data_IF_303039096715
#
_entry.id   IF_303039096715
#
_cell.length_a   1.000
_cell.length_b   1.000
_cell.length_c   1.000
_cell.angle_alpha   90.00
_cell.angle_beta   90.00
_cell.angle_gamma   90.00
#
_symmetry.space_group_name_H-M   'P 1'
#
loop_
_entity.id
_entity.type
_entity.pdbx_description
1 polymer ?
#
# COMPACT_ATOMS: atom_id res chain seq x y z
N UNK A 1 40.00 23.49 -12.85
CA UNK A 1 38.95 23.06 -11.76
C UNK A 1 38.12 22.18 -11.83
N UNK A 2 37.84 20.70 -11.78
CA UNK A 2 36.87 20.26 -12.47
C UNK A 2 37.26 18.20 -12.24
N UNK A 3 37.65 17.66 -10.58
CA UNK A 3 38.12 16.78 -10.56
C UNK A 3 38.05 16.09 -9.32
N UNK A 4 36.73 16.24 -8.71
CA UNK A 4 36.03 15.95 -7.65
C UNK A 4 34.56 15.34 -6.98
N UNK A 5 34.10 15.12 -8.57
CA UNK A 5 33.01 14.04 -8.62
C UNK A 5 32.83 13.06 -9.41
N UNK A 6 33.36 11.69 -9.15
CA UNK A 6 33.45 11.23 -9.73
C UNK A 6 33.52 9.68 -9.00
N UNK A 7 34.58 9.82 -7.61
CA UNK A 7 34.90 9.22 -7.03
C UNK A 7 33.88 8.37 -6.21
N UNK A 8 32.83 8.99 -5.90
CA UNK A 8 31.75 8.60 -4.89
C UNK A 8 30.91 7.69 -4.92
N UNK A 9 30.46 7.30 -6.24
CA UNK A 9 29.38 6.64 -6.89
C UNK A 9 29.56 5.14 -7.05
N UNK A 10 30.99 4.48 -6.88
CA UNK A 10 31.13 2.94 -6.33
C UNK A 10 31.34 2.48 -5.04
N UNK A 11 31.13 3.79 -4.02
CA UNK A 11 31.33 3.68 -2.98
C UNK A 11 30.03 3.64 -2.38
N UNK A 12 28.81 4.24 -2.75
CA UNK A 12 27.88 3.88 -2.53
C UNK A 12 26.85 2.94 -3.12
N UNK A 13 27.18 2.19 -4.68
CA UNK A 13 26.77 1.16 -5.01
C UNK A 13 26.95 0.06 -4.23
N UNK A 14 28.64 -0.01 -3.42
CA UNK A 14 29.18 -1.36 -3.25
C UNK A 14 28.30 -1.31 -1.93
N UNK A 15 27.86 -0.20 -0.69
CA UNK A 15 27.24 0.02 0.08
C UNK A 15 25.34 -0.74 0.24
N UNK A 16 24.89 -0.38 -0.88
CA UNK A 16 23.85 -0.51 -1.40
C UNK A 16 23.77 -1.74 -1.30
N UNK A 17 24.62 -2.77 -2.06
CA UNK A 17 24.72 -3.89 -2.31
C UNK A 17 24.85 -5.30 -1.48
N UNK A 18 25.91 -4.77 -0.56
CA UNK A 18 25.92 -5.25 1.11
C UNK A 18 24.57 -5.06 2.11
N UNK A 19 23.70 -3.63 1.64
CA UNK A 19 22.66 -3.62 2.17
C UNK A 19 21.61 -4.51 1.81
N UNK A 20 21.33 -5.17 0.38
CA UNK A 20 20.69 -5.92 -0.10
C UNK A 20 20.67 -7.25 0.04
N UNK A 21 22.43 -7.41 0.27
CA UNK A 21 22.66 -8.84 1.33
C UNK A 21 22.24 -9.38 2.52
N UNK A 22 22.46 -8.12 3.17
CA UNK A 22 21.81 -8.40 4.81
C UNK A 22 20.01 -8.01 4.89
N UNK A 23 19.44 -7.78 3.88
CA UNK A 23 17.54 -7.72 4.24
C UNK A 23 17.06 -8.97 4.67
N UNK A 24 17.44 -9.90 4.44
CA UNK A 24 16.56 -10.83 4.97
C UNK A 24 17.02 -11.32 6.69
N UNK A 25 18.27 -11.05 7.08
CA UNK A 25 18.50 -11.13 8.14
C UNK A 25 17.72 -9.59 8.92
N UNK A 26 17.99 -8.28 8.66
CA UNK A 26 17.31 -7.51 9.25
C UNK A 26 15.61 -6.98 9.17
N UNK A 27 15.09 -7.83 8.47
CA UNK A 27 14.15 -8.10 8.46
C UNK A 27 13.30 -9.20 9.10
N UNK A 28 14.37 -10.18 9.38
CA UNK A 28 14.14 -11.48 10.53
C UNK A 28 14.52 -10.51 11.25
N UNK A 29 15.05 -9.87 12.10
CA UNK A 29 15.10 -9.30 13.37
C UNK A 29 14.18 -8.34 13.61
N UNK A 30 13.61 -7.98 13.04
CA UNK A 30 12.39 -6.86 12.64
C UNK A 30 11.00 -7.53 13.39
N UNK A 31 11.06 -9.23 12.67
CA UNK A 31 9.62 -9.65 12.13
C UNK A 31 9.89 -10.63 13.81
N UNK A 32 11.07 -11.00 14.48
CA UNK A 32 10.87 -11.33 15.33
C UNK A 32 10.64 -10.54 16.38
N UNK A 33 11.40 -9.45 16.40
CA UNK A 33 10.73 -8.66 17.36
C UNK A 33 9.68 -7.92 17.48
N UNK A 34 9.22 -7.68 16.85
CA UNK A 34 7.93 -7.67 16.44
C UNK A 34 6.53 -8.55 16.57
N UNK A 35 6.42 -9.75 16.21
CA UNK A 35 6.17 -11.28 16.68
C UNK A 35 6.38 -11.40 18.11
N UNK A 36 7.09 -11.19 18.78
CA UNK A 36 7.16 -11.41 20.17
C UNK A 36 6.55 -10.43 20.89
N UNK A 37 6.67 -9.17 20.42
CA UNK A 37 5.64 -7.70 21.08
C UNK A 37 3.75 -8.45 20.82
N UNK A 38 3.80 -9.20 19.46
CA UNK A 38 1.98 -9.28 19.24
C UNK A 38 1.72 -10.89 19.92
N UNK A 39 2.95 -12.01 20.15
CA UNK A 39 2.73 -12.98 20.86
C UNK A 39 2.01 -12.82 22.33
N UNK A 40 3.52 -11.56 23.42
CA UNK A 40 3.05 -10.77 24.38
C UNK A 40 1.75 -10.39 24.52
N UNK A 41 1.00 -9.65 23.55
CA UNK A 41 -0.41 -8.99 23.65
C UNK A 41 -1.34 -10.48 23.35
N UNK A 42 -0.66 -11.27 22.81
CA UNK A 42 -2.24 -12.41 22.59
C UNK A 42 -2.08 -12.84 23.76
N UNK A 43 -1.00 -13.04 24.89
CA UNK A 43 -1.36 -13.56 26.38
C UNK A 43 -1.32 -12.57 27.34
N UNK A 44 -2.79 -12.00 26.75
CA UNK A 44 -3.22 -11.24 27.93
C UNK A 44 -3.14 -9.50 28.25
N UNK A 45 -1.85 -9.43 27.28
CA UNK A 45 -1.50 -8.05 27.81
C UNK A 45 -1.39 -6.54 26.89
N UNK A 46 -2.31 -6.83 26.09
CA UNK A 46 -3.05 -6.05 24.96
C UNK A 46 -3.45 -4.79 25.52
N UNK A 47 -2.64 -3.71 24.76
CA UNK A 47 -3.28 -2.28 25.34
C UNK A 47 -4.86 -1.76 24.74
N UNK A 48 -5.43 -1.09 25.69
CA UNK A 48 -6.91 -0.83 25.67
C UNK A 48 -6.31 0.10 24.04
N UNK A 49 -7.70 0.29 23.17
CA UNK A 49 -7.59 1.37 22.17
C UNK A 49 -6.22 1.75 21.31
N UNK A 50 -6.41 0.24 20.50
CA UNK A 50 -5.43 -0.06 19.74
C UNK A 50 -6.14 0.50 18.18
N UNK A 51 -7.18 0.21 17.88
CA UNK A 51 -7.78 0.48 16.55
C UNK A 51 -8.77 1.41 16.69
N UNK A 52 -8.76 2.81 15.51
CA UNK A 52 -9.85 3.39 15.53
C UNK A 52 -11.14 3.36 14.94
N UNK A 53 -11.33 2.02 14.34
CA UNK A 53 -12.50 1.52 14.03
C UNK A 53 -13.28 0.00 14.54
N UNK A 54 -13.01 -0.06 16.00
CA UNK A 54 -13.09 -1.30 16.85
C UNK A 54 -12.29 -2.04 16.26
N UNK A 55 -13.18 -3.46 16.10
CA UNK A 55 -12.17 -4.79 16.00
C UNK A 55 -11.34 -4.38 14.41
N UNK A 56 -10.28 -4.65 14.29
CA UNK A 56 -9.37 -4.72 12.98
C UNK A 56 -10.03 -5.65 11.97
N UNK A 57 -10.85 -4.80 10.94
CA UNK A 57 -11.49 -6.03 9.61
C UNK A 57 -10.64 -7.09 9.64
N UNK A 58 -9.38 -7.14 9.63
CA UNK A 58 -8.32 -8.09 9.53
C UNK A 58 -8.06 -8.41 10.62
N UNK A 59 -8.71 -9.71 10.56
CA UNK A 59 -8.09 -11.16 11.53
C UNK A 59 -6.60 -10.82 12.14
N UNK A 60 -6.08 -9.59 12.46
CA UNK A 60 -4.80 -9.56 12.88
C UNK A 60 -4.55 -9.08 14.31
N UNK A 61 -5.48 -10.06 15.11
CA UNK A 61 -5.80 -9.71 16.71
C UNK A 61 -5.01 -11.35 17.76
N UNK A 62 -4.80 -11.26 18.46
CA UNK A 62 -4.61 -12.55 19.09
C UNK A 62 -3.54 -13.37 18.35
N UNK A 63 -3.38 -14.54 19.01
CA UNK A 63 -2.54 -15.64 18.45
C UNK A 63 -2.10 -15.46 16.85
N UNK A 64 -3.43 -15.05 15.93
CA UNK A 64 -3.03 -15.45 14.56
C UNK A 64 -2.28 -14.11 13.97
N UNK A 65 -2.04 -13.04 14.67
CA UNK A 65 -0.84 -12.02 14.72
C UNK A 65 0.63 -12.76 14.79
N UNK A 66 0.53 -13.30 16.22
CA UNK A 66 1.46 -14.50 16.55
C UNK A 66 2.36 -14.91 15.63
N UNK A 67 1.48 -15.90 15.03
CA UNK A 67 1.17 -16.72 13.72
C UNK A 67 1.95 -16.41 12.50
N UNK A 68 0.91 -15.55 11.89
CA UNK A 68 1.74 -14.49 10.86
C UNK A 68 3.15 -14.16 10.78
N UNK A 69 3.39 -13.52 11.68
CA UNK A 69 4.94 -13.09 12.41
C UNK A 69 6.10 -14.43 12.15
N UNK A 70 5.51 -15.77 13.01
CA UNK A 70 6.24 -16.51 12.77
C UNK A 70 6.51 -17.38 11.33
N UNK A 71 5.17 -17.13 10.49
CA UNK A 71 5.50 -17.48 9.19
C UNK A 71 6.31 -16.86 8.83
N UNK A 72 5.96 -15.23 8.91
CA UNK A 72 6.92 -14.46 7.86
C UNK A 72 8.87 -14.85 8.39
N UNK A 73 9.01 -15.00 9.81
CA UNK A 73 10.26 -14.83 10.13
C UNK A 73 10.84 -16.90 9.50
N UNK A 74 10.03 -17.97 9.31
CA UNK A 74 10.35 -18.43 9.01
C UNK A 74 10.28 -19.11 7.16
N UNK A 75 9.93 -17.84 6.93
CA UNK A 75 10.14 -17.47 5.45
C UNK A 75 11.59 -16.66 4.95
N UNK A 76 12.00 -16.06 5.76
CA UNK A 76 12.88 -15.28 6.30
C UNK A 76 14.18 -15.68 6.11
N UNK A 77 13.92 -16.52 7.38
CA UNK A 77 14.88 -17.98 7.63
C UNK A 77 15.69 -18.76 6.05
N UNK A 78 14.37 -19.00 5.76
CA UNK A 78 14.74 -20.17 4.67
C UNK A 78 15.19 -19.23 3.40
N UNK A 79 15.35 -17.77 3.09
CA UNK A 79 15.60 -17.01 2.52
C UNK A 79 16.88 -16.50 2.33
N UNK A 80 17.27 -16.76 4.54
CA UNK A 80 18.88 -16.42 4.76
C UNK A 80 19.89 -16.99 4.47
N UNK A 81 19.29 -18.36 4.18
CA UNK A 81 19.97 -19.63 4.54
C UNK A 81 20.41 -19.73 3.05
N UNK A 82 22.29 -20.44 2.72
CA UNK A 82 22.33 -20.75 1.44
C UNK A 82 21.81 -21.81 0.76
N UNK A 83 21.23 -22.40 1.67
CA UNK A 83 20.17 -23.79 0.76
C UNK A 83 19.26 -23.23 0.27
N UNK A 84 18.96 -22.40 0.09
CA UNK A 84 17.60 -21.67 -0.16
C UNK A 84 17.58 -21.65 -1.91
N UNK A 85 18.94 -21.57 -2.39
CA UNK A 85 18.67 -21.73 -3.54
C UNK A 85 18.82 -22.82 -4.38
N UNK A 86 19.07 -23.68 -3.59
CA UNK A 86 18.35 -25.58 -4.02
C UNK A 86 16.69 -25.55 -3.66
N UNK A 87 16.25 -24.74 -3.05
CA UNK A 87 14.25 -25.00 -3.35
C UNK A 87 13.85 -24.49 -4.23
N UNK A 88 12.83 -25.03 -4.85
CA UNK A 88 11.49 -24.96 -6.10
C UNK A 88 11.68 -23.32 -5.87
N UNK A 89 12.24 -22.17 -6.60
CA UNK A 89 11.86 -20.88 -6.85
C UNK A 89 10.62 -20.30 -6.46
N UNK A 90 10.01 -21.10 -7.76
CA UNK A 90 8.34 -20.82 -7.32
C UNK A 90 7.66 -20.39 -6.48
N UNK A 91 8.24 -22.05 -5.16
CA UNK A 91 7.45 -22.10 -4.31
C UNK A 91 7.62 -20.88 -2.95
N UNK A 92 8.84 -20.89 -3.11
CA UNK A 92 9.83 -19.73 -2.31
C UNK A 92 9.42 -18.45 -2.46
N UNK A 93 9.24 -17.85 -4.11
CA UNK A 93 8.79 -16.68 -3.95
C UNK A 93 7.17 -16.45 -4.21
N UNK A 94 6.32 -17.81 -4.06
CA UNK A 94 4.75 -17.47 -3.42
C UNK A 94 4.87 -17.37 -2.14
N UNK A 95 5.69 -18.50 -1.52
CA UNK A 95 4.97 -18.08 -0.23
C UNK A 95 5.85 -16.78 0.74
N UNK A 96 6.71 -16.32 0.11
CA UNK A 96 7.31 -14.79 0.55
C UNK A 96 6.47 -13.49 0.08
N UNK A 97 6.22 -13.77 -1.25
CA UNK A 97 5.30 -12.95 -1.81
C UNK A 97 3.47 -13.08 -1.11
N UNK A 98 3.13 -14.29 -1.20
CA UNK A 98 2.02 -14.40 -0.21
C UNK A 98 1.95 -13.92 1.49
N UNK A 99 3.24 -14.47 2.29
CA UNK A 99 3.22 -13.68 3.77
C UNK A 99 3.45 -12.09 3.44
N UNK A 100 3.93 -11.40 2.73
CA UNK A 100 4.94 -9.73 2.54
C UNK A 100 3.11 -9.36 2.46
N UNK A 101 2.18 -10.17 1.80
CA UNK A 101 0.78 -9.26 1.36
C UNK A 101 0.16 -9.29 2.77
N UNK A 102 -0.05 -10.52 3.15
CA UNK A 102 -0.43 -10.64 4.38
C UNK A 102 -0.10 -9.89 5.70
N UNK A 103 1.20 -9.79 5.67
CA UNK A 103 1.36 -8.32 6.49
C UNK A 103 1.23 -7.16 6.39
N UNK A 104 1.14 -6.31 4.93
CA UNK A 104 0.68 -5.52 4.41
C UNK A 104 -0.49 -5.26 4.66
N UNK A 105 -1.73 -6.13 4.67
CA UNK A 105 -2.62 -6.29 4.66
C UNK A 105 -3.72 -6.21 6.06
N UNK A 106 -2.73 -6.58 6.49
CA UNK A 106 -3.17 -6.52 8.11
C UNK A 106 -2.63 -5.00 8.77
N UNK A 107 -2.11 -4.35 8.03
CA UNK A 107 -1.88 -2.88 8.64
C UNK A 107 -2.44 -1.67 7.58
N UNK A 108 -3.33 -2.41 6.58
CA UNK A 108 -4.66 -1.71 6.01
C UNK A 108 -5.06 -0.56 6.29
N UNK A 109 -5.56 0.05 8.03
CA UNK A 109 -6.38 1.24 8.56
C UNK A 109 -4.79 1.95 8.74
N UNK A 110 -3.61 1.94 8.33
CA UNK A 110 -2.94 2.57 8.94
C UNK A 110 -2.79 3.90 7.43
N UNK A 111 -3.36 3.65 6.86
CA UNK A 111 -3.94 5.10 5.70
C UNK A 111 -5.26 5.79 7.06
N UNK A 112 -6.08 5.22 7.80
CA UNK A 112 -6.83 5.71 8.05
C UNK A 112 -5.96 6.23 9.83
N UNK A 113 -5.06 5.55 10.19
CA UNK A 113 -4.28 7.01 11.07
C UNK A 113 -3.88 7.44 11.09
N UNK A 114 -3.11 7.54 9.83
CA UNK A 114 -2.24 9.26 9.04
C UNK A 114 -3.48 10.29 8.87
N UNK A 115 -4.70 9.62 8.36
CA UNK A 115 -5.37 11.31 8.28
C UNK A 115 -6.05 11.40 9.59
N UNK A 116 -5.92 10.33 10.82
CA UNK A 116 -6.29 11.12 12.31
C UNK A 116 -5.55 11.88 12.64
N UNK A 117 -3.88 11.21 12.39
CA UNK A 117 -2.98 12.15 12.85
C UNK A 117 -2.89 13.68 12.35
N UNK A 118 -2.88 13.53 10.83
CA UNK A 118 -3.21 14.91 10.11
C UNK A 118 -4.05 15.37 10.60
N UNK A 119 -5.89 15.48 10.21
CA UNK A 119 -6.80 15.95 10.55
C UNK A 119 -7.46 15.65 12.06
N UNK A 120 -7.24 16.25 13.11
CA UNK A 120 -7.43 16.01 13.99
C UNK A 120 -9.13 16.41 14.19
N UNK A 121 -10.02 15.80 15.23
CA UNK A 121 -11.46 16.48 15.26
C UNK A 121 -12.17 15.86 13.80
N UNK A 122 -11.72 15.04 13.16
CA UNK A 122 -12.56 14.20 12.22
C UNK A 122 -13.71 13.01 13.03
N UNK A 123 -13.46 12.66 13.84
CA UNK A 123 -14.05 11.76 14.92
C UNK A 123 -13.98 10.44 15.09
N UNK A 124 -12.81 10.30 14.00
CA UNK A 124 -12.13 9.32 14.64
C UNK A 124 -11.03 9.62 15.55
N UNK A 125 -10.34 9.05 16.38
CA UNK A 125 -9.99 8.93 17.62
C UNK A 125 -8.27 8.16 16.98
N UNK A 126 -7.13 9.32 17.13
CA UNK A 126 -6.02 8.59 17.22
C UNK A 126 -5.41 7.62 17.91
N UNK A 127 -4.78 6.62 17.67
CA UNK A 127 -4.17 5.67 18.61
C UNK A 127 -2.76 5.30 18.30
N UNK A 128 -2.16 5.93 18.98
CA UNK A 128 -0.41 6.13 18.32
C UNK A 128 0.07 5.20 18.44
N UNK A 129 -0.26 3.85 19.43
CA UNK A 129 0.28 2.64 19.70
C UNK A 129 -0.09 1.74 18.52
N UNK A 130 -1.19 1.91 18.83
CA UNK A 130 -1.79 1.09 17.30
C UNK A 130 -1.50 1.39 15.70
N UNK A 131 -1.31 2.44 15.69
CA UNK A 131 -0.71 3.09 14.81
C UNK A 131 0.78 2.90 14.26
N UNK A 132 1.71 3.31 14.94
CA UNK A 132 2.91 2.46 14.99
C UNK A 132 3.26 0.88 14.66
N UNK A 133 2.39 -0.09 15.45
CA UNK A 133 1.63 -1.54 15.26
C UNK A 133 1.29 -1.72 14.02
N UNK A 134 0.38 -0.89 13.21
CA UNK A 134 0.33 -1.24 12.18
C UNK A 134 1.63 -0.46 11.25
N UNK A 135 2.30 0.28 11.35
CA UNK A 135 3.25 0.87 10.51
C UNK A 135 4.54 -0.43 10.90
N UNK A 136 5.02 -0.52 11.67
CA UNK A 136 5.82 -2.03 12.36
C UNK A 136 5.02 -3.37 11.61
N UNK A 137 3.80 -3.92 10.87
CA UNK A 137 4.06 -4.53 10.44
C UNK A 137 3.31 -4.66 9.04
N UNK A 138 3.59 -3.18 8.41
CA UNK A 138 3.60 -2.71 7.34
C UNK A 138 5.04 -2.79 6.68
N UNK A 139 5.97 -2.06 7.54
CA UNK A 139 7.27 -2.54 7.32
C UNK A 139 7.60 -3.54 7.04
N UNK A 140 7.34 -4.93 8.18
CA UNK A 140 7.35 -6.36 8.15
C UNK A 140 7.18 -6.92 6.75
N UNK A 141 5.94 -6.34 6.08
CA UNK A 141 5.76 -6.96 4.79
C UNK A 141 6.75 -6.50 3.96
N UNK A 142 7.19 -5.16 3.73
CA UNK A 142 7.75 -4.20 2.95
C UNK A 142 9.33 -4.77 3.08
N UNK A 143 9.74 -5.20 3.94
CA UNK A 143 10.89 -5.59 3.94
C UNK A 143 10.77 -7.44 3.42
N UNK A 144 10.31 -7.96 4.07
CA UNK A 144 9.76 -9.53 3.32
C UNK A 144 9.46 -9.46 1.75
N UNK A 145 8.94 -8.48 1.63
CA UNK A 145 8.84 -8.44 -0.33
C UNK A 145 10.27 -7.55 -1.10
N UNK A 146 10.98 -7.31 -0.28
CA UNK A 146 12.25 -6.63 -0.10
C UNK A 146 13.22 -8.16 -0.44
N UNK A 147 13.07 -9.18 0.56
CA UNK A 147 14.00 -9.82 0.61
C UNK A 147 13.30 -11.14 -0.52
N UNK A 148 12.48 -11.00 -0.91
CA UNK A 148 11.81 -12.26 -1.39
C UNK A 148 12.09 -11.55 -3.39
N UNK A 149 12.34 -10.15 -3.24
CA UNK A 149 12.86 -9.54 -4.61
C UNK A 149 14.22 -9.90 -4.62
N UNK A 150 14.95 -9.80 -3.48
CA UNK A 150 16.39 -10.16 -3.68
C UNK A 150 16.96 -11.50 -4.10
N UNK A 151 15.79 -12.30 -3.65
CA UNK A 151 16.05 -13.66 -3.80
C UNK A 151 15.79 -14.13 -5.30
N UNK A 152 14.66 -13.89 -5.70
CA UNK A 152 14.29 -13.59 -7.19
C UNK A 152 15.36 -12.94 -7.94
N UNK A 153 16.15 -12.67 -7.98
CA UNK A 153 16.64 -11.62 -8.89
C UNK A 153 18.32 -12.73 -8.77
N UNK A 154 18.69 -12.91 -7.81
CA UNK A 154 20.03 -14.03 -7.41
C UNK A 154 19.37 -15.23 -8.16
N UNK A 155 18.43 -15.97 -7.88
CA UNK A 155 17.80 -16.92 -8.94
C UNK A 155 17.69 -16.90 -10.25
N UNK A 156 16.74 -15.86 -10.77
CA UNK A 156 16.37 -16.10 -12.18
C UNK A 156 17.11 -15.48 -13.18
N UNK A 157 18.63 -15.49 -13.21
CA UNK A 157 19.30 -15.62 -14.52
C UNK A 157 18.98 -13.94 -15.10
N UNK A 158 18.37 -13.34 -14.33
CA UNK A 158 18.45 -11.30 -14.80
C UNK A 158 19.54 -10.70 -14.60
N UNK A 159 19.75 -10.01 -15.52
CA UNK A 159 20.49 -8.28 -15.89
C UNK A 159 21.18 -8.53 -14.26
N UNK A 160 22.22 -8.52 -13.71
CA UNK A 160 22.99 -8.05 -12.80
C UNK A 160 22.71 -6.96 -11.98
N UNK A 161 22.43 -5.76 -12.58
CA UNK A 161 22.46 -4.68 -12.07
C UNK A 161 20.79 -4.34 -11.75
N UNK A 162 19.78 -4.59 -12.61
CA UNK A 162 18.49 -4.54 -12.35
C UNK A 162 17.63 -5.81 -12.16
N UNK A 163 18.08 -6.99 -12.28
CA UNK A 163 17.41 -7.78 -11.65
C UNK A 163 16.68 -8.58 -13.03
N UNK A 164 16.27 -7.90 -13.88
CA UNK A 164 15.17 -8.35 -15.00
C UNK A 164 15.96 -9.44 -16.12
N UNK A 165 14.66 -10.49 -16.11
CA UNK A 165 15.35 -11.22 -17.49
C UNK A 165 15.17 -10.60 -18.29
N UNK A 166 15.54 -10.86 -19.44
CA UNK A 166 16.03 -10.96 -20.79
C UNK A 166 15.04 -10.34 -21.74
N UNK A 167 13.76 -11.62 -21.49
CA UNK A 167 12.36 -11.31 -21.64
C UNK A 167 11.58 -10.39 -21.11
N UNK A 168 12.03 -9.19 -19.99
CA UNK A 168 10.68 -8.47 -19.42
C UNK A 168 10.68 -7.29 -20.31
N UNK A 169 9.24 -7.10 -20.51
CA UNK A 169 9.04 -6.24 -21.23
C UNK A 169 9.66 -4.36 -20.71
N UNK A 170 9.83 -3.74 -21.99
CA UNK A 170 10.89 -2.66 -21.81
C UNK A 170 9.73 -1.66 -21.38
N UNK A 171 10.75 -0.49 -20.86
CA UNK A 171 9.96 1.00 -20.60
C UNK A 171 8.64 1.39 -21.77
N UNK A 172 7.66 2.04 -20.86
CA UNK A 172 6.33 1.81 -21.63
C UNK A 172 6.92 3.48 -22.47
N UNK A 173 6.60 3.62 -23.44
CA UNK A 173 6.93 4.87 -24.76
C UNK A 173 5.73 5.67 -24.53
N UNK A 174 4.84 5.26 -24.06
CA UNK A 174 3.49 5.97 -24.40
C UNK A 174 2.40 5.36 -23.14
N UNK A 175 0.99 5.98 -22.31
CA UNK A 175 0.51 5.66 -21.55
C UNK A 175 -0.67 4.73 -22.84
N UNK A 176 -0.68 3.21 -21.85
CA UNK A 176 -1.58 2.58 -22.96
C UNK A 176 -3.03 2.55 -22.46
N UNK A 177 -3.64 2.79 -23.80
CA UNK A 177 -5.49 3.17 -23.67
C UNK A 177 -6.01 2.05 -21.74
N UNK A 178 -5.34 0.86 -21.49
CA UNK A 178 -6.16 0.43 -20.44
C UNK A 178 -5.83 1.14 -19.43
N UNK A 179 -4.76 1.72 -19.40
CA UNK A 179 -4.52 2.32 -17.71
C UNK A 179 -5.11 4.00 -18.19
N UNK A 180 -5.37 4.36 -19.18
CA UNK A 180 -6.48 5.71 -19.44
C UNK A 180 -7.98 5.43 -18.26
N UNK A 181 -8.61 3.77 -19.26
CA UNK A 181 -9.82 3.18 -18.65
C UNK A 181 -9.31 3.03 -17.56
N UNK A 182 -8.46 2.70 -16.51
CA UNK A 182 -8.42 2.34 -15.09
C UNK A 182 -8.15 3.80 -14.29
N UNK A 183 -7.27 4.81 -14.96
CA UNK A 183 -7.46 5.69 -13.98
C UNK A 183 -8.94 6.51 -14.31
N UNK A 184 -9.15 6.81 -15.24
CA UNK A 184 -11.17 7.31 -15.31
C UNK A 184 -11.89 6.47 -14.69
N UNK A 185 -11.94 4.82 -14.62
CA UNK A 185 -12.62 4.05 -13.36
C UNK A 185 -12.22 4.00 -11.86
N UNK A 186 -11.14 4.35 -11.71
CA UNK A 186 -10.45 4.97 -10.49
C UNK A 186 -11.68 6.19 -9.57
N UNK A 187 -11.44 7.66 -11.00
CA UNK A 187 -12.11 8.58 -11.02
C UNK A 187 -13.90 8.34 -10.64
N UNK A 188 -14.19 7.29 -11.71
CA UNK A 188 -15.94 7.29 -11.21
C UNK A 188 -16.26 6.38 -10.01
N UNK A 189 -15.13 5.63 -9.47
CA UNK A 189 -15.29 5.28 -7.82
C UNK A 189 -15.42 6.06 -6.74
N UNK A 190 -14.39 7.13 -7.36
CA UNK A 190 -14.47 7.96 -5.98
C UNK A 190 -15.67 9.34 -6.51
N UNK A 191 -16.40 9.31 -7.67
CA UNK A 191 -17.28 9.99 -7.40
C UNK A 191 -18.59 9.24 -7.41
N UNK A 192 -18.68 8.02 -7.52
CA UNK A 192 -19.65 7.13 -6.97
C UNK A 192 -19.76 7.06 -5.31
N UNK A 193 -18.75 6.92 -4.92
CA UNK A 193 -18.61 7.28 -3.50
C UNK A 193 -18.92 8.20 -3.09
N UNK A 194 -19.18 9.52 -3.34
CA UNK A 194 -19.52 10.85 -3.17
C UNK A 194 -21.26 10.83 -3.79
N UNK A 195 -21.19 10.27 -4.99
CA UNK A 195 -22.82 10.41 -4.99
C UNK A 195 -23.48 9.70 -3.97
N UNK A 196 -22.79 8.37 -3.24
CA UNK A 196 -23.24 7.41 -2.28
C UNK A 196 -24.19 8.09 -1.06
N UNK A 197 -23.18 9.13 -0.58
CA UNK A 197 -22.69 10.19 0.72
C UNK A 197 -23.85 11.12 0.24
N UNK A 198 -24.11 11.78 -0.77
CA UNK A 198 -24.90 12.78 -1.16
C UNK A 198 -26.29 12.47 -0.87
N UNK A 199 -26.49 10.86 -1.40
CA UNK A 199 -28.12 10.05 -1.66
C UNK A 199 -28.61 10.17 -0.11
N UNK A 200 -27.77 10.22 0.97
CA UNK A 200 -27.60 9.83 2.14
C UNK A 200 -27.69 11.17 3.41
N UNK A 201 -27.28 11.75 2.86
CA UNK A 201 -27.06 13.41 3.04
C UNK A 201 -25.50 13.32 3.58
N UNK A 202 -24.74 14.82 3.63
CA UNK A 202 -23.94 15.11 4.02
C UNK A 202 -23.70 15.25 5.82
N UNK A 203 -24.46 15.29 6.45
CA UNK A 203 -25.26 15.56 7.60
C UNK A 203 -24.78 14.17 8.46
N UNK A 204 -25.54 12.95 7.73
CA UNK A 204 -24.86 11.63 8.11
C UNK A 204 -23.61 10.82 8.09
N UNK A 205 -22.59 12.38 7.90
CA UNK A 205 -21.38 11.80 7.55
C UNK A 205 -20.59 11.43 9.12
N UNK A 206 -20.05 9.80 9.28
CA UNK A 206 -19.08 9.49 10.08
C UNK A 206 -18.20 10.49 10.82
N UNK A 207 -18.17 11.50 9.99
CA UNK A 207 -16.67 12.32 10.06
C UNK A 207 -17.38 13.94 10.76
N UNK A 208 -17.41 14.05 12.07
CA UNK A 208 -17.56 15.18 12.59
C UNK A 208 -17.35 16.73 11.78
N UNK A 209 -18.38 17.76 12.00
CA UNK A 209 -17.88 18.73 11.18
C UNK A 209 -16.88 19.35 11.96
N UNK A 210 -16.86 20.64 10.47
CA UNK A 210 -15.92 21.48 11.00
C UNK A 210 -14.77 21.74 9.88
N UNK A 211 -13.33 22.61 10.28
CA UNK A 211 -12.23 22.83 9.03
C UNK A 211 -11.52 21.44 8.60
N UNK A 212 -11.56 20.85 9.72
CA UNK A 212 -10.96 19.58 9.51
C UNK A 212 -11.64 18.28 8.29
N UNK A 213 -13.11 18.40 8.79
CA UNK A 213 -13.69 17.19 8.04
C UNK A 213 -13.83 17.88 6.29
N UNK A 214 -13.88 19.58 5.94
CA UNK A 214 -14.43 20.41 4.74
C UNK A 214 -12.21 19.81 3.96
N UNK A 215 -11.52 20.01 4.95
CA UNK A 215 -10.32 19.34 4.12
C UNK A 215 -10.14 18.01 4.15
N UNK A 216 -10.67 17.25 4.69
CA UNK A 216 -10.54 16.15 4.19
C UNK A 216 -12.03 15.59 2.70
N UNK A 217 -12.45 16.34 2.87
CA UNK A 217 -13.46 15.92 1.91
C UNK A 217 -12.97 16.64 1.09
N UNK A 218 -12.68 18.02 0.74
CA UNK A 218 -11.72 18.55 -0.12
C UNK A 218 -10.36 17.40 -0.60
N UNK A 219 -9.48 17.20 -0.03
CA UNK A 219 -8.18 16.20 -0.21
C UNK A 219 -8.64 14.95 -0.70
N UNK A 220 -10.12 14.34 0.02
CA UNK A 220 -10.15 13.56 -0.55
C UNK A 220 -10.91 13.26 -2.17
N UNK A 221 -11.65 14.54 -2.42
CA UNK A 221 -12.34 14.51 -4.06
C UNK A 221 -10.92 14.97 -5.00
N UNK A 222 -9.69 16.11 -4.23
CA UNK A 222 -8.60 16.42 -5.35
C UNK A 222 -7.64 15.08 -5.35
N UNK A 223 -7.50 14.19 -4.35
CA UNK A 223 -6.90 13.21 -4.64
C UNK A 223 -7.23 11.71 -5.00
N UNK A 224 -8.73 11.81 -4.81
CA UNK A 224 -9.64 10.94 -5.53
C UNK A 224 -9.54 11.16 -7.46
N UNK A 225 -9.74 12.13 -8.04
CA UNK A 225 -9.61 12.42 -8.96
C UNK A 225 -8.55 13.19 -9.74
N UNK A 226 -7.68 13.87 -9.34
CA UNK A 226 -6.24 14.19 -9.81
C UNK A 226 -5.06 13.38 -9.78
N UNK A 227 -5.37 12.30 -8.50
CA UNK A 227 -4.13 11.73 -8.66
C UNK A 227 -3.95 10.44 -9.77
N UNK A 228 -4.96 9.53 -9.41
CA UNK A 228 -5.24 8.72 -11.08
C UNK A 228 -5.17 9.42 -12.61
N UNK A 229 -5.37 10.59 -12.41
CA UNK A 229 -5.25 11.40 -13.43
C UNK A 229 -4.16 11.61 -13.82
N UNK A 230 -3.26 12.01 -12.54
CA UNK A 230 -1.70 12.10 -12.86
C UNK A 230 -0.58 10.89 -13.16
N UNK A 231 -1.08 9.94 -12.95
CA UNK A 231 -0.74 8.72 -13.14
C UNK A 231 -0.90 8.10 -14.70
N UNK A 232 -1.91 8.98 -14.89
CA UNK A 232 -1.95 8.60 -17.26
C UNK A 232 -1.68 10.19 -17.80
N UNK A 233 -1.74 11.15 -17.62
CA UNK A 233 -1.71 12.05 -18.23
C UNK A 233 -0.31 12.80 -17.68
N UNK A 234 -0.18 14.08 -18.67
CA UNK A 234 1.43 14.55 -19.18
C UNK A 234 2.03 15.35 -17.63
N UNK A 235 0.69 15.70 -17.16
CA UNK A 235 1.05 16.56 -16.09
C UNK A 235 1.40 15.86 -14.61
N UNK A 236 1.67 14.91 -14.83
CA UNK A 236 1.57 14.12 -14.00
C UNK A 236 3.12 13.60 -14.07
N UNK A 237 3.99 14.08 -15.01
CA UNK A 237 5.16 14.03 -15.70
C UNK A 237 6.04 15.64 -15.15
N UNK A 238 5.35 16.33 -16.08
CA UNK A 238 5.85 17.62 -16.17
C UNK A 238 4.87 18.51 -15.44
N UNK A 239 4.95 19.43 -14.91
CA UNK A 239 4.23 20.99 -13.96
C UNK A 239 3.61 21.72 -15.27
N UNK A 240 2.16 22.13 -14.93
CA UNK A 240 1.51 23.05 -16.06
C UNK A 240 2.65 24.03 -16.35
N UNK A 241 2.94 24.66 -17.68
CA UNK A 241 3.71 25.54 -17.51
C UNK A 241 2.96 27.42 -17.14
N UNK A 242 1.46 27.25 -16.90
CA UNK A 242 0.94 28.21 -16.35
C UNK A 242 1.56 28.45 -14.72
N UNK A 243 2.45 27.30 -14.04
CA UNK A 243 2.56 27.48 -12.64
C UNK A 243 3.41 28.49 -12.79
N UNK A 244 3.48 29.63 -12.08
CA UNK A 244 4.55 30.98 -12.09
C UNK A 244 5.91 29.84 -11.71
N UNK A 245 6.22 29.01 -10.34
CA UNK A 245 7.58 28.52 -10.26
C UNK A 245 7.73 27.22 -10.60
N UNK A 246 7.01 26.28 -10.80
CA UNK A 246 7.29 25.00 -11.34
C UNK A 246 6.45 25.06 -12.99
N UNK A 247 6.67 25.52 -13.68
CA UNK A 247 5.86 25.73 -14.89
C UNK A 247 7.04 24.49 -15.80
N UNK A 248 6.60 23.85 -16.76
CA UNK A 248 7.64 22.85 -16.92
C UNK A 248 8.65 22.25 -17.07
N UNK A 249 8.70 22.24 -15.14
CA UNK A 249 9.52 21.21 -14.35
C UNK A 249 9.11 20.09 -14.96
N UNK A 250 9.88 18.76 -14.57
CA UNK A 250 9.84 17.66 -14.75
C UNK A 250 9.44 16.91 -12.84
N UNK A 251 7.93 16.63 -12.79
CA UNK A 251 7.82 16.25 -11.70
C UNK A 251 8.57 15.47 -11.26
N UNK A 252 8.89 15.30 -9.69
CA UNK A 252 9.47 13.95 -9.03
C UNK A 252 8.45 12.64 -9.40
N UNK A 253 9.50 11.44 -9.55
CA UNK A 253 8.57 10.45 -9.61
C UNK A 253 7.85 9.84 -9.25
N UNK A 254 8.82 9.90 -7.47
CA UNK A 254 7.89 9.52 -6.28
C UNK A 254 6.62 10.20 -6.08
N UNK A 255 6.57 11.61 -6.13
CA UNK A 255 5.67 12.64 -5.63
C UNK A 255 4.10 11.64 -6.00
N UNK A 256 4.20 11.07 -7.41
CA UNK A 256 2.53 10.70 -7.90
C UNK A 256 2.81 9.17 -7.68
N UNK A 257 4.21 8.44 -7.77
CA UNK A 257 4.10 7.08 -7.50
C UNK A 257 3.86 6.63 -6.43
N UNK A 258 4.53 6.62 -5.26
CA UNK A 258 4.36 6.54 -3.75
C UNK A 258 2.91 6.94 -3.18
N UNK A 259 2.23 8.31 -3.07
CA UNK A 259 0.73 8.37 -2.94
C UNK A 259 -0.01 7.35 -3.56
N UNK A 260 0.16 7.52 -4.65
CA UNK A 260 -0.78 6.31 -5.74
C UNK A 260 -0.89 4.95 -5.62
N UNK A 261 0.40 4.50 -4.94
CA UNK A 261 0.71 3.29 -5.12
C UNK A 261 0.31 2.92 -3.16
N UNK A 262 0.39 3.95 -2.28
CA UNK A 262 0.03 3.93 -0.99
C UNK A 262 -1.80 3.66 -0.86
N UNK A 263 -2.24 4.73 -1.45
CA UNK A 263 -3.95 4.69 -1.04
C UNK A 263 -4.23 3.91 -2.39
N UNK A 264 -4.08 3.37 -3.24
CA UNK A 264 -4.45 2.39 -4.20
C UNK A 264 -4.29 0.68 -3.28
N UNK A 265 -2.81 0.69 -2.87
CA UNK A 265 -3.59 -0.41 -2.10
C UNK A 265 -3.83 -0.73 -0.87
N UNK A 266 -3.82 0.67 0.10
CA UNK A 266 -4.93 0.62 1.38
C UNK A 266 -6.04 0.44 0.91
N UNK A 267 -6.68 1.00 -0.21
CA UNK A 267 -8.51 0.93 -0.39
C UNK A 267 -8.96 -0.14 -0.81
N UNK A 268 -7.86 -0.85 -1.84
CA UNK A 268 -8.00 -2.15 -2.82
C UNK A 268 -7.94 -3.51 -1.35
N UNK A 269 -7.14 -3.23 -0.75
CA UNK A 269 -6.83 -4.41 0.60
C UNK A 269 -8.11 -3.94 1.78
N UNK A 270 -8.42 -2.94 1.83
CA UNK A 270 -9.14 -2.43 2.78
C UNK A 270 -10.67 -2.96 2.70
N UNK A 271 -11.36 -2.33 1.42
CA UNK A 271 -12.60 -2.22 0.94
C UNK A 271 -12.56 -3.34 -0.22
N UNK A 272 -11.39 -4.27 -0.27
CA UNK A 272 -12.09 -5.77 -1.24
C UNK A 272 -11.69 -6.79 0.36
N UNK A 273 -11.29 -6.73 1.49
CA UNK A 273 -11.51 -7.49 2.58
C UNK A 273 -13.13 -6.94 3.44
N UNK A 274 -13.32 -6.00 2.99
CA UNK A 274 -14.52 -5.01 3.83
C UNK A 274 -15.91 -6.19 3.34
N UNK A 275 -15.85 -6.07 1.40
CA UNK A 275 -16.76 -6.37 0.58
C UNK A 275 -16.50 -7.95 0.67
N UNK A 276 -15.88 -8.62 0.64
CA UNK A 276 -15.76 -10.22 1.04
C UNK A 276 -16.07 -10.47 2.19
N UNK A 277 -16.13 -9.81 3.45
CA UNK A 277 -17.18 -9.75 5.26
C UNK A 277 -18.22 -9.66 4.59
N UNK A 278 -18.87 -8.97 3.73
CA UNK A 278 -20.05 -8.35 3.34
C UNK A 278 -20.91 -9.44 2.50
N UNK A 279 -20.23 -9.77 1.72
CA UNK A 279 -21.01 -11.03 1.13
C UNK A 279 -20.83 -12.14 1.86
N UNK A 280 -19.77 -12.45 2.62
CA UNK A 280 -19.45 -14.18 3.40
C UNK A 280 -21.13 -13.83 4.68
N UNK A 281 -21.33 -12.57 5.12
CA UNK A 281 -22.21 -12.17 6.03
C UNK A 281 -23.24 -12.46 5.71
N UNK A 282 -24.06 -12.00 4.69
CA UNK A 282 -24.97 -11.97 3.58
C UNK A 282 -25.04 -13.61 2.79
N UNK A 283 -24.08 -14.12 2.48
CA UNK A 283 -24.40 -15.36 1.89
C UNK A 283 -24.87 -16.45 3.37
N UNK A 284 -24.77 -16.33 4.55
CA UNK A 284 -24.98 -16.61 5.58
C UNK A 284 -26.23 -16.62 6.82
N UNK A 285 -26.83 -15.47 5.57
CA UNK A 285 -28.44 -15.04 6.41
C UNK A 285 -27.68 -13.78 7.12
N UNK A 286 -26.72 -13.51 8.04
CA UNK A 286 -26.92 -12.49 8.79
C UNK A 286 -26.25 -10.88 7.85
N UNK A 287 -26.79 -10.33 8.49
CA UNK A 287 -26.75 -8.54 8.50
C UNK A 287 -25.37 -8.20 8.20
N UNK A 288 -24.49 -7.72 6.95
CA UNK A 288 -23.39 -7.03 7.49
C UNK A 288 -22.84 -5.69 8.28
N UNK A 289 -24.04 -5.21 8.76
CA UNK A 289 -24.02 -3.99 9.23
C UNK A 289 -25.05 -4.06 9.83
N UNK A 290 -25.45 -4.60 11.21
CA UNK A 290 -26.02 -4.22 12.70
C UNK A 290 -26.49 -3.26 12.96
N UNK A 291 -27.23 -2.42 13.08
CA UNK A 291 -27.14 -1.20 13.86
C UNK A 291 -26.35 -0.96 14.98
N UNK A 292 -25.61 -0.65 15.08
CA UNK A 292 -24.54 -0.26 16.40
C UNK A 292 -24.02 0.96 16.58
N UNK A 293 -24.24 1.33 17.60
CA UNK A 293 -23.44 2.62 18.31
C UNK A 293 -23.58 3.94 17.43
N UNK A 294 -25.02 4.57 16.97
CA UNK A 294 -24.67 5.86 16.55
C UNK A 294 -24.93 6.01 14.96
N UNK A 295 -24.23 5.80 13.92
CA UNK A 295 -24.25 5.63 12.50
C UNK A 295 -25.66 4.86 11.97
N UNK A 296 -26.93 5.27 11.70
CA UNK A 296 -28.08 4.90 11.17
C UNK A 296 -28.00 4.95 9.54
N UNK A 297 -26.80 5.02 9.09
CA UNK A 297 -26.64 4.66 7.40
C UNK A 297 -27.72 3.53 7.44
N UNK A 298 -28.37 3.47 5.69
CA UNK A 298 -28.67 2.59 5.77
C UNK A 298 -27.71 1.37 4.95
N UNK A 299 -28.21 0.26 4.67
CA UNK A 299 -27.36 -1.28 4.25
C UNK A 299 -27.32 -0.61 2.94
N UNK A 300 -27.91 0.00 2.20
CA UNK A 300 -27.87 0.43 0.43
C UNK A 300 -26.52 1.17 0.20
N UNK A 301 -25.94 2.22 1.14
CA UNK A 301 -25.35 3.04 1.32
C UNK A 301 -23.62 1.88 1.24
N UNK A 302 -23.62 1.39 2.00
CA UNK A 302 -22.42 0.40 1.55
C UNK A 302 -22.24 -0.66 0.80
N UNK A 303 -23.75 -1.31 0.86
CA UNK A 303 -23.46 -1.75 -1.18
C UNK A 303 -22.79 -0.74 -2.37
N UNK A 304 -23.32 1.02 -2.06
CA UNK A 304 -22.93 1.04 -3.16
C UNK A 304 -21.59 1.92 -2.94
N UNK A 305 -21.26 2.00 -1.44
CA UNK A 305 -19.88 2.85 -1.29
C UNK A 305 -18.22 1.79 -1.08
N UNK A 306 -18.95 0.65 -0.58
CA UNK A 306 -17.60 -0.34 -0.63
C UNK A 306 -17.07 -0.80 -2.29
N UNK A 307 -17.91 -1.17 -2.97
CA UNK A 307 -17.19 -1.46 -4.09
C UNK A 307 -16.74 -0.35 -4.96
N UNK A 308 -17.39 1.27 -4.72
CA UNK A 308 -17.09 2.28 -5.50
C UNK A 308 -15.54 2.83 -4.93
N UNK A 309 -15.37 2.33 -3.65
CA UNK A 309 -13.55 2.58 -3.32
C UNK A 309 -12.86 1.27 -3.75
N UNK A 310 -13.15 0.17 -3.69
CA UNK A 310 -12.61 -0.73 -4.27
C UNK A 310 -11.85 -0.35 -5.70
N UNK A 311 -13.45 -0.26 -6.49
CA UNK A 311 -12.83 0.33 -7.92
C UNK A 311 -12.06 1.20 -7.97
N UNK A 312 -12.05 2.62 -6.81
CA UNK A 312 -11.04 3.66 -7.05
C UNK A 312 -9.27 3.23 -7.00
N UNK A 313 -9.61 1.86 -5.65
CA UNK A 313 -8.28 1.44 -5.49
C UNK A 313 -7.52 0.65 -6.53
N UNK A 314 -8.46 -0.12 -6.85
CA UNK A 314 -7.81 -1.15 -8.13
C UNK A 314 -7.67 0.06 -9.03
N UNK A 315 -8.45 0.40 -9.97
CA UNK A 315 -8.55 1.18 -11.21
C UNK A 315 -6.99 2.24 -10.83
N UNK A 316 -6.32 2.83 -9.76
CA UNK A 316 -5.59 3.51 -9.35
C UNK A 316 -4.36 3.08 -9.11
N UNK A 317 -4.24 1.35 -8.68
CA UNK A 317 -3.32 0.41 -8.34
C UNK A 317 -2.78 0.19 -10.22
N UNK A 318 -3.99 0.02 -10.85
CA UNK A 318 -3.67 -0.34 -12.70
C UNK A 318 -2.69 0.97 -13.18
N UNK A 319 -3.81 2.11 -13.10
CA UNK A 319 -2.50 3.50 -13.38
C UNK A 319 -1.66 3.46 -12.94
N UNK A 320 -0.69 3.62 -11.98
CA UNK A 320 0.16 3.54 -10.96
C UNK A 320 1.21 2.44 -11.43
N UNK A 321 0.70 1.35 -12.04
CA UNK A 321 1.70 0.18 -12.38
C UNK A 321 2.35 0.82 -13.34
N UNK A 322 0.99 1.68 -14.47
CA UNK A 322 1.70 1.59 -16.23
C UNK A 322 2.58 3.32 -15.97
N UNK A 323 2.28 4.07 -14.89
CA UNK A 323 3.06 4.79 -14.17
C UNK A 323 4.80 4.64 -14.34
N UNK A 324 4.70 3.65 -13.09
CA UNK A 324 6.37 3.07 -12.61
C UNK A 324 6.93 2.06 -14.03
N UNK A 325 6.35 1.85 -14.94
CA UNK A 325 6.39 1.07 -16.28
C UNK A 325 7.35 2.43 -17.15
N UNK A 326 6.39 3.71 -16.99
CA UNK A 326 6.14 4.25 -18.20
C UNK A 326 7.71 5.59 -17.86
N UNK A 327 7.84 5.59 -16.42
CA UNK A 327 8.38 6.48 -15.73
C UNK A 327 10.08 6.04 -15.31
N UNK A 328 10.39 4.82 -15.71
CA UNK A 328 11.28 3.55 -15.08
C UNK A 328 12.54 3.72 -15.55
N UNK A 329 13.70 4.98 -15.02
CA UNK A 329 15.43 4.73 -15.25
C UNK A 329 15.61 3.69 -16.02
N UNK A 330 16.12 3.48 -17.23
CA UNK A 330 16.87 2.92 -17.99
C UNK A 330 17.55 2.29 -17.10
N UNK A 331 18.19 0.98 -17.14
CA UNK A 331 19.31 0.21 -16.46
C UNK A 331 20.91 0.32 -17.17
N UNK A 332 21.62 1.11 -16.40
CA UNK A 332 23.30 1.25 -17.13
C UNK A 332 23.82 0.09 -17.50
N UNK A 333 23.06 -1.30 -16.91
CA UNK A 333 24.32 -2.54 -17.77
C UNK A 333 22.97 -2.90 -18.53
N UNK A 334 21.86 -3.10 -18.64
CA UNK A 334 21.25 -3.87 -20.07
C UNK A 334 20.43 -2.71 -20.74
N UNK A 335 20.82 -1.31 -20.43
CA UNK A 335 19.74 -0.35 -21.33
C UNK A 335 18.47 -0.33 -21.61
N UNK A 336 17.81 -1.31 -20.80
CA UNK A 336 16.48 -1.36 -20.27
C UNK A 336 15.21 -1.09 -19.24
#
# INVERSE_FOLDING_TARGET
MATTLTDHAPAAASRLQALRRRMPVIALAWVGAYGALRAYWAAGHQPDGLSPAGTDLVAFTGWGSAALCGAAAAVLLALAHPRAERLPRRAVLLTAWTVAVCLAASGALLLLDVIAAILPGLGSAFYPLGALSRAACVAAGAMTAASALAHGRRTGGGCAGCGRPATAPGALARTPAWAYWAAYLAVAGCLGRIAAQAAVGFGESPLTGGLSAILFEAGFVLGGSLLPLALVHSFGRAWPRRLPVLGGRRVPRRLVLWPGAAISGGLTVYFGLMLLQMLWERLHGRNPFPPSGGLDLPEAFFWAAVPAYLLWGAGMAVAARAYARRTRVPCPSCSR
#
